data_IF_529435981264
#
_entry.id   IF_529435981264
#
_cell.length_a   1.000
_cell.length_b   1.000
_cell.length_c   1.000
_cell.angle_alpha   90.00
_cell.angle_beta   90.00
_cell.angle_gamma   90.00
#
_symmetry.space_group_name_H-M   'P 1'
#
loop_
_entity.id
_entity.type
_entity.pdbx_description
1 polymer ?
#
# COMPACT_ATOMS: atom_id res chain seq x y z
N UNK A 1 -14.49 4.00 -4.53
CA UNK A 1 -12.84 4.15 -4.38
C UNK A 1 -12.70 3.56 -3.08
N UNK A 2 -11.74 2.86 -2.73
CA UNK A 2 -11.38 2.41 -1.02
C UNK A 2 -10.92 3.53 -0.67
N UNK A 3 -11.12 3.90 0.80
CA UNK A 3 -10.23 4.78 1.70
C UNK A 3 -8.98 4.44 2.49
N UNK A 4 -8.03 5.03 2.18
CA UNK A 4 -6.69 5.10 3.13
C UNK A 4 -6.30 5.77 4.22
N UNK A 5 -6.28 5.15 4.71
CA UNK A 5 -5.76 6.36 6.10
C UNK A 5 -4.39 6.38 6.26
N UNK A 6 -3.94 7.32 6.94
CA UNK A 6 -2.94 7.93 6.82
C UNK A 6 -1.37 6.54 7.00
N UNK A 7 -1.79 6.06 7.59
CA UNK A 7 -1.06 4.67 7.79
C UNK A 7 -0.48 4.20 6.65
N UNK A 8 -1.95 3.71 5.75
CA UNK A 8 -1.89 3.28 4.87
C UNK A 8 -0.67 4.12 3.71
N UNK A 9 -1.57 4.89 3.51
CA UNK A 9 -0.85 6.02 2.52
C UNK A 9 0.97 6.29 2.49
N UNK A 10 1.32 6.05 3.88
CA UNK A 10 2.49 5.85 3.93
C UNK A 10 3.56 5.26 3.61
N UNK A 11 3.02 3.87 4.13
CA UNK A 11 3.02 2.68 3.73
C UNK A 11 3.27 2.65 2.20
N UNK A 12 2.60 2.73 1.31
CA UNK A 12 1.98 2.90 0.43
C UNK A 12 3.04 4.13 -0.75
N UNK A 13 3.64 5.22 0.09
CA UNK A 13 4.67 6.08 -0.22
C UNK A 13 5.81 5.36 -0.35
N UNK A 14 6.32 4.76 0.70
CA UNK A 14 7.35 4.19 0.99
C UNK A 14 7.47 3.14 -0.28
N UNK A 15 6.91 2.55 -0.78
CA UNK A 15 7.23 1.12 -1.02
C UNK A 15 7.03 1.41 -2.59
N UNK A 16 5.99 2.23 -3.15
CA UNK A 16 5.83 2.64 -4.25
C UNK A 16 6.90 2.64 -5.13
N UNK A 17 6.37 1.85 -6.38
CA UNK A 17 7.56 0.85 -7.93
C UNK A 17 6.46 2.04 -8.64
N UNK A 18 5.92 2.87 -9.15
CA UNK A 18 5.14 3.86 -9.67
C UNK A 18 4.05 2.57 -10.49
N UNK A 19 3.67 1.34 -9.89
CA UNK A 19 2.77 0.73 -10.69
C UNK A 19 1.85 0.30 -9.58
N UNK A 20 0.59 -0.16 -9.85
CA UNK A 20 -0.76 -1.06 -8.84
C UNK A 20 0.24 -2.19 -8.73
N UNK A 21 0.43 -2.89 -9.46
CA UNK A 21 1.13 -4.27 -9.59
C UNK A 21 2.12 -4.31 -8.63
N UNK A 22 3.27 -3.31 -8.71
CA UNK A 22 4.43 -3.40 -8.44
C UNK A 22 4.20 -3.05 -7.15
N UNK A 23 3.37 -2.20 -6.72
CA UNK A 23 3.63 -1.81 -5.18
C UNK A 23 2.73 -3.03 -4.92
N UNK A 24 1.83 -4.06 -5.17
CA UNK A 24 1.03 -5.12 -4.47
C UNK A 24 2.19 -6.44 -4.17
N UNK A 25 2.81 -6.39 -5.43
CA UNK A 25 3.74 -7.26 -5.22
C UNK A 25 5.09 -6.74 -4.42
N UNK A 26 5.61 -6.01 -3.81
CA UNK A 26 6.39 -5.06 -3.01
C UNK A 26 6.11 -5.15 -1.69
N UNK A 27 4.61 -4.61 -1.14
CA UNK A 27 3.96 -5.66 -0.08
C UNK A 27 3.97 -6.98 0.32
N UNK A 28 3.54 -7.32 -0.89
CA UNK A 28 3.34 -8.73 -0.24
C UNK A 28 5.20 -9.61 0.29
N UNK A 29 6.29 -9.07 -0.65
CA UNK A 29 7.07 -9.18 -0.04
C UNK A 29 7.55 -8.91 0.81
N UNK A 30 7.37 -7.49 1.30
CA UNK A 30 8.08 -7.07 2.17
C UNK A 30 7.40 -7.68 3.32
N UNK A 31 5.99 -8.02 3.53
CA UNK A 31 5.16 -8.41 4.99
C UNK A 31 5.96 -9.81 5.18
N UNK A 32 6.87 -10.76 4.22
CA UNK A 32 7.05 -11.81 4.74
C UNK A 32 8.54 -11.84 5.49
N UNK A 33 9.29 -10.39 5.60
CA UNK A 33 10.23 -10.02 6.54
C UNK A 33 9.78 -9.21 7.83
N UNK A 34 8.54 -9.10 7.62
CA UNK A 34 7.81 -8.82 9.40
C UNK A 34 8.39 -9.87 10.24
N UNK A 35 8.71 -9.04 11.46
CA UNK A 35 8.87 -9.30 12.76
C UNK A 35 7.50 -10.21 13.45
N UNK A 36 7.41 -11.20 14.22
CA UNK A 36 6.08 -11.60 14.37
C UNK A 36 5.42 -10.23 15.44
N UNK A 37 5.91 -9.22 15.91
CA UNK A 37 5.49 -8.56 17.09
C UNK A 37 5.34 -6.88 16.32
N UNK A 38 5.86 -7.12 14.66
CA UNK A 38 4.73 -6.13 13.64
C UNK A 38 3.87 -6.07 13.11
N UNK A 39 2.77 -6.84 14.05
CA UNK A 39 1.24 -7.21 13.81
C UNK A 39 0.43 -5.79 12.85
N UNK A 40 1.03 -4.63 13.54
CA UNK A 40 0.49 -3.51 13.10
C UNK A 40 0.43 -3.20 11.77
N UNK A 41 1.80 -3.14 10.99
CA UNK A 41 2.67 -3.14 9.53
C UNK A 41 2.11 -3.77 9.11
N UNK A 42 1.81 -5.23 9.45
CA UNK A 42 1.40 -6.07 8.69
C UNK A 42 -0.13 -6.17 8.49
N UNK A 43 -1.01 -5.97 9.50
CA UNK A 43 -2.43 -5.69 9.05
C UNK A 43 -2.73 -4.66 7.77
N UNK A 44 -1.77 -3.54 8.37
CA UNK A 44 -1.85 -2.24 7.26
C UNK A 44 -1.19 -2.47 6.17
N UNK A 45 -0.44 -3.27 5.79
CA UNK A 45 0.14 -4.06 4.26
C UNK A 45 -1.10 -4.99 3.65
N UNK A 46 -1.70 -5.52 4.85
CA UNK A 46 -2.47 -6.59 4.05
C UNK A 46 -3.41 -5.78 3.72
N UNK A 47 -3.94 -5.01 4.46
CA UNK A 47 -5.06 -3.74 3.99
C UNK A 47 -5.03 -3.55 2.94
N UNK A 48 -3.89 -2.65 2.39
CA UNK A 48 -3.14 -2.20 1.62
C UNK A 48 -3.66 -3.15 0.29
N UNK A 49 -3.07 -3.95 0.40
CA UNK A 49 -3.02 -5.24 -1.02
C UNK A 49 -4.35 -5.41 -1.05
N UNK A 50 -5.18 -5.86 -0.26
CA UNK A 50 -6.72 -5.64 -0.55
C UNK A 50 -7.42 -4.81 -1.31
N UNK A 51 -7.10 -3.52 -0.59
CA UNK A 51 -7.86 -2.61 -1.27
C UNK A 51 -7.21 -2.46 -2.88
N UNK A 52 -6.01 -2.11 -2.85
CA UNK A 52 -5.40 -2.32 -4.36
C UNK A 52 -5.85 -3.08 -5.49
N UNK A 53 -6.03 -4.48 -4.72
CA UNK A 53 -6.72 -5.63 -5.91
C UNK A 53 -7.84 -4.91 -6.23
N UNK A 54 -8.43 -4.47 -5.22
CA UNK A 54 -10.43 -3.82 -5.97
C UNK A 54 -9.95 -3.04 -6.71
N UNK A 55 -8.78 -2.63 -6.83
CA UNK A 55 -9.07 -1.35 -7.42
C UNK A 55 -8.74 -1.30 -9.01
N UNK A 56 -8.96 -0.52 -9.99
CA UNK A 56 -8.22 -0.63 -11.74
C UNK A 56 -7.32 0.48 -11.33
N UNK A 57 -6.69 -0.09 -12.18
CA UNK A 57 -5.40 0.87 -13.35
C UNK A 57 -5.72 2.16 -12.79
N UNK A 58 -6.60 2.68 -13.54
CA UNK A 58 -7.08 4.02 -13.48
C UNK A 58 -7.49 4.86 -12.23
N UNK A 59 -7.60 3.69 -11.38
CA UNK A 59 -8.31 4.45 -9.59
C UNK A 59 -7.24 4.81 -9.18
N UNK A 60 -5.83 3.66 -9.13
CA UNK A 60 -4.85 3.88 -8.67
C UNK A 60 -3.50 5.02 -9.27
N UNK A 61 -3.83 5.08 -10.70
CA UNK A 61 -3.16 6.03 -11.59
C UNK A 61 -3.87 7.57 -10.64
N UNK A 62 -4.87 7.76 -10.81
CA UNK A 62 -5.40 8.83 -9.57
C UNK A 62 -5.17 9.64 -8.26
N UNK A 63 -5.39 8.02 -7.46
CA UNK A 63 -4.74 8.23 -6.07
C UNK A 63 -3.58 7.95 -6.12
N UNK A 64 -2.04 7.57 -6.75
CA UNK A 64 -1.07 8.23 -6.87
C UNK A 64 -0.51 9.91 -7.18
N UNK A 65 -1.53 10.39 -7.72
CA UNK A 65 -1.33 11.88 -8.16
C UNK A 65 -1.42 12.52 -6.59
N UNK A 66 -2.30 12.26 -6.23
CA UNK A 66 -2.32 12.87 -4.42
C UNK A 66 -2.03 12.04 -3.46
N UNK A 67 -0.75 11.41 -3.65
CA UNK A 67 -0.06 10.44 -2.57
C UNK A 67 0.89 11.35 -2.26
N UNK A 68 1.00 12.12 -1.31
CA UNK A 68 1.88 12.74 -0.94
C UNK A 68 2.52 11.90 0.91
N UNK A 69 3.74 11.76 1.22
CA UNK A 69 4.29 11.34 2.34
C UNK A 69 4.24 12.76 3.31
N UNK A 70 3.54 11.65 4.56
CA UNK A 70 3.08 12.61 5.13
C UNK A 70 4.50 12.51 6.97
N UNK A 71 5.49 12.67 6.51
CA UNK A 71 6.67 12.41 7.27
C UNK A 71 8.16 13.19 6.72
#
# INVERSE_FOLDING_TARGET
MPVFPNDEINVMCIYDTGSRKGLISKLQEMREYLDPDQNELRADMDSCVKKLKAMTDEQYAALAETLVPDF
#
